data_IF_641641199402
#
_entry.id   IF_641641199402
#
_cell.length_a   1.000
_cell.length_b   1.000
_cell.length_c   1.000
_cell.angle_alpha   90.00
_cell.angle_beta   90.00
_cell.angle_gamma   90.00
#
_symmetry.space_group_name_H-M   'P 1'
#
loop_
_entity.id
_entity.type
_entity.pdbx_description
1 polymer ?
#
# COMPACT_ATOMS: atom_id res chain seq x y z
N UNK A 1 -16.61 -15.51 5.30
CA UNK A 1 -17.94 -16.06 4.65
C UNK A 1 -17.24 -15.89 3.37
N UNK A 2 -17.64 -17.11 2.25
CA UNK A 2 -17.46 -16.58 0.57
C UNK A 2 -18.94 -16.30 0.20
N UNK A 3 -18.75 -15.01 -0.38
CA UNK A 3 -19.86 -14.70 -1.07
C UNK A 3 -20.07 -15.47 -1.92
N UNK A 4 -21.59 -15.74 -1.95
CA UNK A 4 -22.58 -16.66 -2.98
C UNK A 4 -21.99 -16.65 -4.18
N UNK A 5 -21.91 -18.14 -5.40
CA UNK A 5 -21.68 -17.57 -6.63
C UNK A 5 -22.32 -17.27 -7.65
N UNK A 6 -23.36 -15.77 -7.26
CA UNK A 6 -23.70 -15.23 -8.43
C UNK A 6 -23.19 -14.01 -8.84
N UNK A 7 -23.42 -13.93 -10.00
CA UNK A 7 -22.55 -13.22 -10.62
C UNK A 7 -23.15 -11.65 -10.59
N UNK A 8 -22.53 -10.78 -10.49
CA UNK A 8 -23.12 -9.32 -10.68
C UNK A 8 -23.26 -8.83 -12.50
N UNK A 9 -24.32 -8.83 -12.67
CA UNK A 9 -24.59 -8.30 -14.16
C UNK A 9 -25.93 -7.17 -14.19
N UNK A 10 -26.08 -6.41 -12.81
CA UNK A 10 -26.85 -5.12 -12.82
C UNK A 10 -26.25 -4.37 -11.73
N UNK A 11 -26.56 -3.06 -12.16
CA UNK A 11 -26.21 -1.90 -11.30
C UNK A 11 -26.85 -2.56 -9.66
N UNK A 12 -27.95 -3.07 -9.38
CA UNK A 12 -28.24 -3.28 -8.16
C UNK A 12 -27.97 -4.25 -7.16
N UNK A 13 -27.20 -5.65 -8.02
CA UNK A 13 -26.41 -6.49 -7.98
C UNK A 13 -25.11 -5.86 -7.38
N UNK A 14 -24.40 -4.71 -7.97
CA UNK A 14 -23.28 -4.08 -7.70
C UNK A 14 -23.43 -3.01 -6.39
N UNK A 15 -24.44 -2.62 -5.96
CA UNK A 15 -24.85 -1.77 -4.98
C UNK A 15 -25.13 -3.23 -3.79
N UNK A 16 -26.23 -3.92 -3.69
CA UNK A 16 -26.21 -5.46 -3.28
C UNK A 16 -24.88 -5.32 -2.49
N UNK A 17 -23.88 -5.98 -3.30
CA UNK A 17 -22.75 -6.37 -3.20
C UNK A 17 -21.94 -5.40 -2.42
N UNK A 18 -21.86 -4.43 -2.85
CA UNK A 18 -20.67 -3.35 -2.18
C UNK A 18 -21.16 -2.87 -0.40
N UNK A 19 -22.90 -2.72 -0.26
CA UNK A 19 -23.20 -2.86 1.13
C UNK A 19 -23.07 -4.15 1.60
N UNK A 20 -23.58 -5.41 0.91
CA UNK A 20 -23.45 -6.67 2.04
C UNK A 20 -21.52 -6.65 2.71
N UNK A 21 -20.58 -6.27 1.61
CA UNK A 21 -19.34 -6.33 2.08
C UNK A 21 -19.15 -5.31 3.68
N UNK A 22 -19.81 -4.62 3.49
CA UNK A 22 -19.41 -3.01 4.69
C UNK A 22 -20.53 -4.35 5.77
N UNK A 23 -21.54 -4.74 5.68
CA UNK A 23 -21.84 -5.22 6.63
C UNK A 23 -21.56 -6.35 7.31
N UNK A 24 -20.70 -7.25 6.17
CA UNK A 24 -19.92 -8.52 6.65
C UNK A 24 -18.78 -7.91 7.58
N UNK A 25 -18.37 -6.97 6.96
CA UNK A 25 -16.92 -6.47 7.98
C UNK A 25 -17.64 -6.05 9.43
N UNK A 26 -18.81 -5.10 9.55
CA UNK A 26 -19.24 -4.56 10.62
C UNK A 26 -19.73 -5.98 11.91
N UNK A 27 -20.00 -7.08 11.28
CA UNK A 27 -20.29 -8.34 11.69
C UNK A 27 -19.26 -8.94 12.38
N UNK A 28 -18.08 -9.19 11.73
CA UNK A 28 -16.42 -9.38 11.66
C UNK A 28 -15.95 -9.04 12.81
N UNK A 29 -15.85 -7.72 13.22
CA UNK A 29 -15.78 -6.66 14.00
C UNK A 29 -16.23 -6.92 15.27
N UNK A 30 -17.39 -6.83 15.03
CA UNK A 30 -18.36 -7.00 16.30
C UNK A 30 -17.91 -8.01 16.89
N UNK A 31 -17.65 -9.40 16.09
CA UNK A 31 -17.16 -10.50 17.37
C UNK A 31 -15.73 -10.31 17.78
N UNK A 32 -14.70 -9.57 18.07
CA UNK A 32 -14.03 -9.31 17.93
C UNK A 32 -12.60 -10.30 17.72
N UNK A 33 -12.09 -9.58 17.09
CA UNK A 33 -10.99 -10.00 15.90
C UNK A 33 -10.26 -11.65 16.05
N UNK A 34 -11.04 -12.35 15.34
CA UNK A 34 -11.14 -13.67 15.37
C UNK A 34 -10.28 -14.64 15.73
N UNK A 35 -9.22 -13.79 14.50
CA UNK A 35 -7.72 -14.90 14.68
C UNK A 35 -6.61 -14.02 15.06
N UNK A 36 -5.44 -14.93 15.67
CA UNK A 36 -4.58 -13.63 15.84
C UNK A 36 -3.71 -13.28 14.71
N UNK A 37 -3.82 -13.69 13.36
CA UNK A 37 -3.56 -13.09 12.20
C UNK A 37 -3.89 -11.54 11.88
N UNK A 38 -5.63 -11.85 12.38
CA UNK A 38 -6.53 -10.22 11.96
C UNK A 38 -5.68 -9.18 12.94
N UNK A 39 -5.50 -9.61 14.13
CA UNK A 39 -5.11 -8.72 14.74
C UNK A 39 -3.34 -8.06 14.90
N UNK A 40 -2.81 -9.02 14.71
CA UNK A 40 -1.60 -8.84 14.00
C UNK A 40 -1.51 -7.50 12.57
N UNK A 41 -2.17 -7.67 11.68
CA UNK A 41 -2.71 -7.17 10.19
C UNK A 41 -2.91 -5.69 11.04
N UNK A 42 -4.12 -5.51 11.73
CA UNK A 42 -5.03 -4.30 12.70
C UNK A 42 -3.75 -3.79 13.48
N UNK A 43 -2.61 -4.25 13.78
CA UNK A 43 -1.58 -3.68 14.55
C UNK A 43 -0.99 -3.06 13.38
N UNK A 44 -0.34 -3.92 12.66
CA UNK A 44 0.34 -4.00 11.29
C UNK A 44 -0.24 -2.40 11.08
N UNK A 45 -1.72 -2.09 10.93
CA UNK A 45 -1.96 -1.28 10.32
C UNK A 45 -2.12 -0.15 10.90
N UNK A 46 -2.66 0.05 12.41
CA UNK A 46 -2.33 1.17 13.13
C UNK A 46 -0.88 1.88 13.59
N UNK A 47 -0.07 1.12 13.58
CA UNK A 47 1.40 1.33 13.36
C UNK A 47 1.98 2.52 12.51
N UNK A 48 1.64 2.02 11.33
CA UNK A 48 1.78 2.18 9.82
C UNK A 48 0.50 3.76 9.77
N UNK A 49 -0.50 3.70 10.04
CA UNK A 49 -1.16 5.04 10.16
C UNK A 49 -0.84 6.23 11.03
N UNK A 50 -0.72 6.10 12.47
CA UNK A 50 -0.43 6.61 13.18
C UNK A 50 0.82 7.33 12.85
N UNK A 51 2.19 6.37 12.03
CA UNK A 51 3.57 7.11 11.68
C UNK A 51 3.95 7.92 10.70
N UNK A 52 3.17 7.60 9.97
CA UNK A 52 3.04 8.31 8.44
C UNK A 52 2.10 9.23 7.66
N UNK A 53 0.64 9.03 8.55
CA UNK A 53 -0.49 9.59 8.56
C UNK A 53 -1.04 10.18 9.76
N UNK A 54 -0.38 10.61 10.39
CA UNK A 54 -0.59 10.84 11.97
C UNK A 54 -1.69 12.20 12.27
N UNK A 55 -1.87 13.00 10.62
CA UNK A 55 -2.76 14.17 10.82
C UNK A 55 -4.08 13.74 10.21
N UNK A 56 -4.59 12.52 9.55
CA UNK A 56 -5.69 11.98 9.65
C UNK A 56 -6.38 11.57 10.56
N UNK A 57 -7.28 12.45 10.77
CA UNK A 57 -8.44 12.54 11.89
C UNK A 57 -9.62 11.18 12.56
N UNK A 58 -9.80 10.88 11.68
CA UNK A 58 -10.42 9.35 11.75
C UNK A 58 -9.73 8.20 12.21
N UNK A 59 -10.78 7.78 13.14
CA UNK A 59 -10.41 6.55 14.21
C UNK A 59 -10.27 5.28 13.00
N UNK A 60 -8.94 4.63 13.70
CA UNK A 60 -7.92 3.52 13.47
C UNK A 60 -8.97 2.31 13.00
N UNK A 61 -9.97 2.18 13.89
CA UNK A 61 -11.47 1.05 13.46
C UNK A 61 -11.54 1.42 12.18
N UNK A 62 -12.28 2.70 12.55
CA UNK A 62 -13.09 3.03 11.06
C UNK A 62 -12.19 3.03 9.59
N UNK A 63 -10.79 3.40 9.96
CA UNK A 63 -10.38 3.47 8.70
C UNK A 63 -9.56 2.12 8.52
N UNK A 64 -9.72 1.38 9.04
CA UNK A 64 -9.36 -0.36 8.46
C UNK A 64 -10.11 -0.79 8.34
N UNK A 65 -11.81 -0.76 8.56
CA UNK A 65 -12.51 -1.50 7.90
C UNK A 65 -13.01 -0.63 6.33
N UNK A 66 -12.68 0.75 6.45
CA UNK A 66 -12.47 0.53 4.83
C UNK A 66 -11.55 0.43 4.08
N UNK A 67 -10.62 0.09 4.60
CA UNK A 67 -9.41 -0.18 3.90
C UNK A 67 -9.66 -2.30 3.72
N UNK A 68 -10.80 -2.73 4.13
CA UNK A 68 -10.90 -3.70 4.40
C UNK A 68 -11.99 -4.18 3.51
N UNK A 69 -12.85 -3.18 3.53
CA UNK A 69 -14.13 -3.27 2.57
C UNK A 69 -13.60 -2.72 1.11
N UNK A 70 -12.48 -1.34 0.85
CA UNK A 70 -11.80 -1.71 -0.35
C UNK A 70 -11.13 -2.81 -0.96
N UNK A 71 -10.12 -3.15 -0.19
CA UNK A 71 -9.52 -4.55 -0.68
C UNK A 71 -10.48 -5.67 -1.07
N UNK A 72 -11.89 -6.06 -0.42
CA UNK A 72 -12.62 -7.05 -0.96
C UNK A 72 -13.55 -6.48 -2.03
N UNK A 73 -13.67 -5.57 -2.21
CA UNK A 73 -14.32 -5.12 -3.13
C UNK A 73 -13.76 -5.26 -4.83
N UNK A 74 -12.42 -4.85 -4.15
CA UNK A 74 -11.37 -4.61 -5.63
C UNK A 74 -10.83 -6.53 -5.65
N UNK A 75 -11.14 -7.57 -4.80
CA UNK A 75 -11.20 -8.78 -5.20
C UNK A 75 -12.11 -9.45 -5.70
N UNK A 76 -12.89 -8.84 -5.61
CA UNK A 76 -14.49 -9.25 -6.01
C UNK A 76 -14.30 -8.44 -7.73
N UNK A 77 -13.88 -7.23 -7.89
CA UNK A 77 -13.84 -6.74 -9.45
C UNK A 77 -13.03 -7.79 -9.79
N UNK A 78 -12.16 -8.50 -9.51
CA UNK A 78 -11.02 -9.29 -10.48
C UNK A 78 -11.73 -10.91 -11.10
N UNK A 79 -12.63 -10.95 -10.46
CA UNK A 79 -13.16 -12.63 -10.43
C UNK A 79 -14.50 -12.55 -10.88
N UNK A 80 -15.76 -11.57 -10.36
CA UNK A 80 -16.84 -12.06 -10.34
C UNK A 80 -17.62 -10.71 -10.87
N UNK A 81 -17.33 -10.02 -11.63
CA UNK A 81 -17.75 -8.81 -11.87
C UNK A 81 -17.87 -8.80 -13.64
N UNK A 82 -19.38 -8.58 -13.99
CA UNK A 82 -19.20 -7.99 -15.48
C UNK A 82 -18.46 -6.63 -15.41
N UNK A 83 -17.23 -6.42 -16.22
CA UNK A 83 -16.63 -5.48 -15.95
C UNK A 83 -17.11 -4.12 -17.03
N UNK A 84 -17.91 -4.77 -18.44
CA UNK A 84 -18.61 -3.91 -18.85
C UNK A 84 -19.47 -2.87 -18.13
N UNK A 85 -20.37 -3.15 -17.28
CA UNK A 85 -21.04 -3.04 -16.05
C UNK A 85 -20.37 -1.34 -15.29
N UNK A 86 -19.15 -1.57 -15.01
CA UNK A 86 -18.09 -1.09 -14.30
C UNK A 86 -17.28 0.14 -15.13
N UNK A 87 -16.70 -0.40 -16.19
CA UNK A 87 -16.36 0.69 -17.41
C UNK A 87 -17.19 1.73 -17.74
N UNK A 88 -18.67 1.79 -17.63
CA UNK A 88 -19.37 2.81 -17.94
C UNK A 88 -19.69 4.11 -16.80
N UNK A 89 -18.80 3.46 -15.64
CA UNK A 89 -18.67 4.56 -14.91
C UNK A 89 -17.75 5.18 -13.81
N UNK A 90 -16.60 4.83 -15.50
CA UNK A 90 -15.27 5.52 -15.56
C UNK A 90 -15.65 6.71 -15.84
N UNK A 91 -14.76 8.12 -15.19
CA UNK A 91 -14.73 9.02 -15.59
C UNK A 91 -13.38 9.40 -15.68
N UNK A 92 -12.24 10.00 -17.20
CA UNK A 92 -11.17 9.48 -17.31
C UNK A 92 -10.96 11.39 -17.74
N UNK A 93 -10.00 12.02 -16.82
CA UNK A 93 -9.75 13.24 -16.79
C UNK A 93 -8.11 13.34 -16.52
N UNK A 94 -8.23 15.03 -16.59
CA UNK A 94 -6.12 15.06 -16.67
C UNK A 94 -6.11 15.66 -17.54
N UNK A 95 -4.59 15.25 -18.42
CA UNK A 95 -4.40 15.17 -19.40
C UNK A 95 -4.17 13.91 -20.85
N UNK A 96 -4.83 14.40 -21.45
CA UNK A 96 -5.16 13.13 -21.78
C UNK A 96 -4.56 13.30 -24.21
N UNK A 97 -3.58 13.79 -24.11
CA UNK A 97 -3.16 14.78 -25.19
C UNK A 97 -2.22 13.09 -25.80
N UNK A 98 -2.21 12.00 -25.13
CA UNK A 98 -1.37 10.68 -25.29
C UNK A 98 -2.72 10.21 -26.32
N UNK A 99 -3.80 10.44 -26.05
CA UNK A 99 -4.25 9.46 -26.77
C UNK A 99 -4.59 9.77 -28.20
N UNK A 100 -4.29 10.79 -28.75
CA UNK A 100 -4.17 11.38 -30.30
C UNK A 100 -2.38 10.67 -30.48
N UNK A 101 -1.48 10.39 -30.29
CA UNK A 101 -0.35 9.96 -30.37
C UNK A 101 -0.12 8.65 -30.80
N UNK A 102 0.44 8.11 -31.52
CA UNK A 102 0.75 6.68 -32.27
C UNK A 102 1.56 6.03 -31.59
N UNK A 103 1.54 4.71 -30.94
CA UNK A 103 2.98 4.43 -30.13
C UNK A 103 2.35 3.33 -28.67
N UNK A 104 3.11 2.50 -28.33
CA UNK A 104 2.89 2.46 -26.99
C UNK A 104 3.53 3.35 -25.84
N UNK A 105 2.63 2.85 -24.32
CA UNK A 105 3.18 3.73 -23.54
C UNK A 105 3.68 2.56 -22.32
N UNK A 106 4.23 3.19 -21.26
CA UNK A 106 4.52 2.73 -20.17
C UNK A 106 3.78 3.13 -18.98
N UNK A 107 2.35 2.94 -18.76
CA UNK A 107 1.06 2.96 -17.73
C UNK A 107 1.81 2.75 -16.80
N UNK A 108 2.27 3.76 -15.25
CA UNK A 108 2.67 3.77 -14.38
C UNK A 108 1.60 3.99 -13.52
N UNK A 109 1.29 3.19 -12.50
CA UNK A 109 0.39 3.53 -11.57
C UNK A 109 0.20 2.97 -10.15
N UNK A 110 -0.71 2.60 -9.18
CA UNK A 110 -0.21 1.72 -8.02
C UNK A 110 -1.91 1.42 -7.55
N UNK A 111 -1.26 0.55 -6.76
CA UNK A 111 -2.61 -0.46 -6.03
C UNK A 111 -3.47 0.30 -5.17
N UNK A 112 -4.47 1.72 -5.93
CA UNK A 112 -4.74 2.04 -5.40
C UNK A 112 -6.04 2.78 -5.86
N UNK A 113 -7.78 2.92 -5.47
CA UNK A 113 -8.65 2.77 -5.71
C UNK A 113 -8.88 1.52 -6.65
N UNK A 114 -9.93 1.53 -7.44
CA UNK A 114 -10.41 0.13 -8.24
C UNK A 114 -9.08 0.04 -9.37
N UNK A 115 -8.13 -0.46 -8.85
CA UNK A 115 -6.98 -0.51 -9.75
C UNK A 115 -7.01 -1.80 -10.39
N UNK A 116 -7.79 -3.03 -10.28
CA UNK A 116 -7.95 -3.99 -11.33
C UNK A 116 -8.77 -3.69 -12.61
N UNK A 117 -9.09 -2.63 -12.72
CA UNK A 117 -10.08 -2.16 -13.38
C UNK A 117 -8.84 -1.30 -15.04
N UNK A 118 -7.94 -0.71 -14.27
CA UNK A 118 -7.17 0.21 -14.98
C UNK A 118 -6.89 -0.35 -16.76
N UNK A 119 -6.49 -1.84 -16.81
CA UNK A 119 -5.59 -2.25 -17.73
C UNK A 119 -7.27 -2.21 -18.77
N UNK A 120 -8.31 -2.82 -18.63
CA UNK A 120 -10.09 -2.92 -19.28
C UNK A 120 -9.91 -1.79 -19.70
N UNK A 121 -10.04 -0.30 -18.63
CA UNK A 121 -10.15 0.78 -19.20
C UNK A 121 -8.82 1.25 -20.50
N UNK A 122 -7.67 0.96 -20.35
CA UNK A 122 -7.35 1.31 -20.76
C UNK A 122 -6.94 0.57 -22.49
N UNK A 123 -7.72 -0.62 -22.53
CA UNK A 123 -8.37 -1.29 -23.44
C UNK A 123 -9.29 -0.63 -24.13
N UNK A 124 -10.22 -0.12 -23.24
CA UNK A 124 -11.55 0.49 -23.67
C UNK A 124 -11.27 1.51 -24.81
N UNK A 125 -9.79 2.38 -24.20
CA UNK A 125 -9.19 3.19 -24.60
C UNK A 125 -8.67 3.32 -26.29
N UNK A 126 -8.40 1.99 -26.50
CA UNK A 126 -7.20 1.49 -27.73
C UNK A 126 -6.65 0.99 -27.44
N UNK A 127 -5.87 1.05 -26.38
CA UNK A 127 -4.29 0.16 -25.36
C UNK A 127 -4.72 -1.15 -25.53
N UNK A 128 -3.28 -1.68 -26.73
CA UNK A 128 -2.79 -2.95 -26.15
C UNK A 128 -2.28 -3.12 -24.94
N UNK A 129 -1.92 -3.89 -23.85
CA UNK A 129 -1.08 -3.57 -22.35
C UNK A 129 -1.03 -5.04 -22.57
N UNK A 130 0.69 -5.31 -21.78
CA UNK A 130 0.73 -6.37 -20.80
C UNK A 130 1.01 -5.83 -19.22
N UNK A 131 0.21 -6.33 -18.31
CA UNK A 131 0.14 -6.12 -16.53
C UNK A 131 1.31 -6.60 -16.29
N UNK A 132 2.21 -5.61 -15.55
CA UNK A 132 2.98 -6.39 -15.04
C UNK A 132 2.51 -6.89 -13.22
N UNK A 133 2.48 -8.35 -13.08
CA UNK A 133 1.97 -8.93 -12.19
C UNK A 133 2.94 -10.12 -11.05
N UNK A 134 2.83 -10.07 -9.92
CA UNK A 134 3.34 -11.39 -9.17
C UNK A 134 3.15 -12.39 -9.46
N UNK A 135 4.03 -13.21 -9.06
CA UNK A 135 4.09 -14.79 -9.78
C UNK A 135 2.44 -15.53 -9.17
N UNK A 136 2.06 -16.35 -9.90
CA UNK A 136 0.76 -17.12 -9.36
C UNK A 136 -0.86 -16.58 -10.30
N UNK A 137 -0.69 -15.51 -10.85
CA UNK A 137 -1.63 -14.91 -11.66
C UNK A 137 -1.80 -15.05 -13.22
N UNK A 138 -2.14 -15.75 -13.91
CA UNK A 138 -2.02 -16.23 -15.06
C UNK A 138 -3.42 -15.68 -16.02
N UNK A 139 -2.69 -15.08 -17.41
CA UNK A 139 -4.48 -14.94 -18.20
C UNK A 139 -5.58 -15.57 -17.98
N UNK A 140 -5.95 -16.87 -17.77
CA UNK A 140 -7.20 -17.63 -17.11
C UNK A 140 -7.66 -16.81 -15.83
N UNK A 141 -6.92 -16.27 -15.18
CA UNK A 141 -7.85 -15.39 -13.97
C UNK A 141 -7.93 -13.72 -14.36
N UNK A 142 -7.77 -13.47 -15.44
CA UNK A 142 -8.58 -12.23 -16.13
C UNK A 142 -9.62 -12.41 -16.32
N UNK A 143 -10.58 -11.66 -16.48
CA UNK A 143 -11.85 -11.84 -16.82
C UNK A 143 -11.88 -12.26 -18.16
N UNK A 144 -12.11 -13.32 -18.87
CA UNK A 144 -11.92 -13.82 -20.42
C UNK A 144 -12.73 -13.39 -21.22
N UNK A 145 -13.88 -12.51 -21.20
CA UNK A 145 -14.78 -11.80 -21.69
C UNK A 145 -14.70 -10.65 -22.24
N UNK A 146 -13.44 -10.13 -22.20
CA UNK A 146 -12.99 -9.16 -22.66
C UNK A 146 -11.63 -8.45 -22.99
N UNK A 147 -10.73 -10.13 -22.93
CA UNK A 147 -9.28 -9.82 -22.80
C UNK A 147 -8.67 -9.45 -24.31
N UNK A 148 -9.37 -8.95 -25.68
CA UNK A 148 -8.70 -8.88 -26.42
C UNK A 148 -8.24 -7.34 -26.33
N UNK A 149 -6.01 -7.59 -25.85
CA UNK A 149 -5.79 -6.62 -26.19
C UNK A 149 -4.63 -6.48 -24.12
N UNK A 150 -5.06 -7.23 -23.45
CA UNK A 150 -4.49 -7.47 -22.30
C UNK A 150 -3.78 -9.08 -22.10
N UNK A 151 -2.51 -8.56 -21.67
CA UNK A 151 -1.62 -10.14 -21.12
C UNK A 151 -0.78 -9.90 -19.81
N UNK A 152 -0.66 -10.74 -19.34
CA UNK A 152 0.39 -10.77 -18.12
C UNK A 152 1.71 -11.04 -18.24
N UNK A 153 2.65 -10.16 -18.07
CA UNK A 153 4.17 -10.47 -17.36
C UNK A 153 4.42 -10.54 -16.11
N UNK A 154 5.09 -11.42 -15.50
CA UNK A 154 5.64 -11.60 -14.22
C UNK A 154 6.58 -10.50 -13.53
N UNK A 155 6.43 -10.33 -12.42
CA UNK A 155 7.74 -9.55 -11.73
C UNK A 155 8.80 -10.21 -11.23
N UNK A 156 8.74 -11.15 -10.76
CA UNK A 156 9.59 -12.45 -10.88
C UNK A 156 10.69 -12.74 -11.54
N UNK A 157 10.51 -12.93 -12.70
CA UNK A 157 11.35 -13.42 -13.82
C UNK A 157 12.50 -12.85 -13.74
N UNK A 158 13.61 -13.09 -13.77
CA UNK A 158 14.97 -12.33 -14.57
C UNK A 158 14.79 -12.02 -15.99
N UNK A 159 13.74 -12.33 -16.62
CA UNK A 159 13.94 -12.10 -18.09
C UNK A 159 12.61 -11.12 -18.35
N UNK A 160 11.69 -10.40 -17.03
CA UNK A 160 10.59 -9.56 -17.19
C UNK A 160 11.11 -8.21 -17.75
N UNK A 161 12.68 -7.88 -17.85
CA UNK A 161 12.52 -6.38 -18.63
C UNK A 161 13.13 -6.61 -19.88
N UNK A 162 13.28 -7.47 -20.26
CA UNK A 162 13.64 -8.04 -21.77
C UNK A 162 12.07 -8.36 -22.60
N UNK A 163 11.24 -9.08 -21.80
CA UNK A 163 10.00 -9.33 -22.32
C UNK A 163 9.13 -7.54 -22.16
N UNK A 164 9.15 -7.32 -21.21
CA UNK A 164 8.74 -5.73 -21.60
C UNK A 164 9.15 -4.68 -22.58
N UNK A 165 10.39 -4.60 -22.65
CA UNK A 165 10.91 -4.02 -23.89
C UNK A 165 10.44 -4.81 -25.65
N UNK A 166 10.20 -6.37 -25.66
CA UNK A 166 9.83 -7.06 -26.74
C UNK A 166 8.70 -6.40 -26.63
N UNK A 167 7.70 -6.24 -25.91
CA UNK A 167 6.35 -5.76 -25.55
C UNK A 167 5.99 -4.76 -26.32
N UNK A 168 7.15 -3.67 -25.57
CA UNK A 168 7.00 -1.97 -26.35
C UNK A 168 7.53 -2.00 -27.86
N UNK A 169 8.77 -2.53 -27.76
CA UNK A 169 8.85 -3.20 -29.45
C UNK A 169 7.89 -3.75 -30.88
N UNK A 170 7.36 -4.28 -30.21
CA UNK A 170 5.58 -4.74 -30.46
C UNK A 170 4.61 -4.04 -31.09
N UNK A 171 4.86 -2.62 -30.63
CA UNK A 171 3.45 -1.60 -30.25
C UNK A 171 2.98 -1.64 -29.29
N UNK A 172 2.79 -2.97 -28.09
CA UNK A 172 1.90 -3.11 -26.92
C UNK A 172 2.66 -2.43 -25.95
N UNK A 173 1.49 -1.79 -25.72
CA UNK A 173 1.77 -0.82 -24.15
C UNK A 173 2.10 -1.92 -22.70
N UNK A 174 2.70 -1.23 -21.64
CA UNK A 174 3.23 -2.40 -20.37
C UNK A 174 2.66 -1.32 -19.06
N UNK A 175 1.95 -2.18 -18.50
CA UNK A 175 1.41 -1.26 -17.13
C UNK A 175 1.94 -1.82 -15.90
N UNK A 176 2.39 -1.18 -15.17
CA UNK A 176 2.98 -1.33 -13.93
C UNK A 176 2.23 -0.59 -13.10
N UNK A 177 2.30 -1.60 -11.53
CA UNK A 177 2.08 -1.03 -10.28
C UNK A 177 3.67 -0.94 -9.71
N UNK A 178 4.07 0.63 -9.07
CA UNK A 178 5.19 1.05 -8.53
C UNK A 178 5.52 1.23 -7.68
N UNK A 179 4.62 1.19 -6.84
CA UNK A 179 4.12 0.63 -5.11
C UNK A 179 4.08 -0.46 -4.47
N UNK A 180 4.39 -1.68 -5.11
CA UNK A 180 4.88 -3.17 -5.50
C UNK A 180 6.61 -3.03 -5.53
N UNK A 181 7.27 -3.13 -4.54
CA UNK A 181 8.38 -3.22 -4.43
C UNK A 181 8.77 -4.52 -4.75
N UNK A 182 7.77 -5.61 -4.50
CA UNK A 182 7.85 -7.23 -4.93
C UNK A 182 9.01 -7.40 -6.58
N UNK A 183 9.36 -8.66 -6.65
CA UNK A 183 10.78 -8.91 -7.70
C UNK A 183 11.87 -9.45 -7.30
N UNK A 184 12.53 -9.53 -8.12
CA UNK A 184 14.06 -10.19 -7.93
C UNK A 184 14.69 -9.45 -6.64
N UNK A 185 15.25 -8.60 -6.98
CA UNK A 185 15.48 -7.82 -5.58
C UNK A 185 14.91 -7.69 -4.68
N UNK A 186 15.18 -8.12 -3.70
CA UNK A 186 14.47 -8.32 -1.97
C UNK A 186 14.77 -7.33 -1.05
N UNK A 187 16.42 -6.85 -1.08
CA UNK A 187 16.85 -6.21 0.08
C UNK A 187 16.90 -4.33 -0.90
N UNK A 188 16.87 -3.34 -0.34
CA UNK A 188 17.38 -2.04 -0.83
C UNK A 188 18.38 -1.70 -0.89
N UNK A 189 18.52 -2.17 -2.10
CA UNK A 189 20.27 -1.95 -2.91
C UNK A 189 19.80 -0.25 -3.63
N UNK A 190 20.65 0.48 -3.28
CA UNK A 190 20.99 1.98 -4.35
C UNK A 190 21.45 2.05 -5.18
N UNK A 191 21.28 0.67 -6.29
CA UNK A 191 21.66 0.59 -7.77
C UNK A 191 20.16 0.40 -8.04
N UNK A 192 19.03 -0.35 -7.48
CA UNK A 192 18.18 -0.90 -7.57
C UNK A 192 16.77 0.25 -7.33
N UNK A 193 17.26 1.43 -6.03
CA UNK A 193 16.08 1.99 -5.44
C UNK A 193 16.24 3.20 -5.44
N UNK A 194 15.54 4.07 -5.85
CA UNK A 194 15.50 5.43 -5.26
C UNK A 194 14.72 6.18 -4.33
N UNK A 195 14.95 6.67 -3.59
CA UNK A 195 14.50 7.65 -2.42
C UNK A 195 13.32 8.75 -3.02
N UNK A 196 11.87 8.11 -2.88
CA UNK A 196 10.93 9.28 -2.50
C UNK A 196 10.43 9.62 -1.73
N UNK A 197 10.42 11.16 -1.24
CA UNK A 197 9.05 11.36 -0.76
C UNK A 197 7.87 11.04 -0.47
N UNK A 198 7.25 10.37 0.59
CA UNK A 198 5.62 10.38 0.28
C UNK A 198 5.35 10.64 1.72
N UNK A 199 4.10 10.75 1.97
CA UNK A 199 3.84 11.23 3.13
C UNK A 199 4.52 11.84 4.15
N UNK A 200 4.74 11.21 5.16
CA UNK A 200 6.03 11.92 6.51
C UNK A 200 7.00 11.13 6.61
N UNK A 201 7.47 10.56 5.19
CA UNK A 201 8.64 9.95 5.88
C UNK A 201 9.26 9.23 3.88
N UNK A 202 10.56 9.24 3.62
CA UNK A 202 10.64 8.93 2.52
C UNK A 202 10.74 7.59 2.29
N UNK A 203 9.93 7.07 1.18
CA UNK A 203 9.61 5.28 0.43
C UNK A 203 10.43 5.28 -0.34
N UNK A 204 11.70 3.82 -0.65
CA UNK A 204 12.34 3.64 -1.55
C UNK A 204 11.58 2.61 -2.69
N UNK A 205 11.77 3.14 -3.98
CA UNK A 205 10.95 2.46 -4.89
C UNK A 205 12.12 2.10 -5.80
N UNK A 206 11.65 0.59 -6.48
CA UNK A 206 12.57 0.43 -7.79
C UNK A 206 12.80 0.89 -8.64
N UNK A 207 13.67 1.25 -9.59
CA UNK A 207 14.49 1.93 -10.94
C UNK A 207 13.41 1.39 -12.42
N UNK A 208 12.85 0.16 -12.01
CA UNK A 208 12.64 -0.82 -13.44
C UNK A 208 12.14 -0.23 -14.19
N UNK A 209 10.89 0.67 -13.90
CA UNK A 209 9.50 0.89 -15.22
C UNK A 209 10.09 2.63 -15.80
N UNK A 210 10.96 3.60 -14.84
CA UNK A 210 11.79 4.39 -15.44
C UNK A 210 12.67 3.55 -16.44
N UNK A 211 13.83 3.28 -15.90
CA UNK A 211 14.62 2.41 -16.31
C UNK A 211 14.22 1.43 -18.21
N UNK A 212 13.00 1.17 -17.80
CA UNK A 212 12.66 0.59 -19.01
C UNK A 212 12.46 2.03 -20.51
N UNK A 213 11.79 2.80 -19.81
CA UNK A 213 11.34 4.10 -20.41
C UNK A 213 12.47 4.84 -20.97
N UNK A 214 13.39 5.03 -20.32
CA UNK A 214 14.54 5.25 -20.56
C UNK A 214 15.57 4.66 -21.51
N UNK A 215 15.48 3.09 -21.59
CA UNK A 215 16.22 2.44 -22.80
C UNK A 215 15.54 2.39 -23.79
N UNK A 216 14.26 2.18 -23.71
CA UNK A 216 13.08 1.52 -24.62
C UNK A 216 12.60 3.33 -25.96
N UNK A 217 12.67 4.51 -25.28
CA UNK A 217 12.72 5.86 -25.68
C UNK A 217 11.42 6.30 -25.32
N UNK A 218 10.05 5.14 -24.85
CA UNK A 218 9.24 5.06 -24.60
C UNK A 218 8.34 6.06 -23.68
N UNK A 219 7.42 6.93 -24.02
CA UNK A 219 6.92 7.62 -22.83
C UNK A 219 6.67 7.29 -21.33
N UNK A 220 6.58 7.50 -20.47
CA UNK A 220 5.27 7.25 -19.10
C UNK A 220 4.50 8.05 -19.08
N UNK A 221 3.19 7.05 -18.85
CA UNK A 221 2.08 8.19 -18.76
C UNK A 221 1.40 7.72 -17.04
N UNK A 222 1.92 8.69 -16.05
CA UNK A 222 1.52 8.27 -14.85
C UNK A 222 -0.45 8.39 -15.02
N UNK A 223 -0.50 7.75 -14.54
CA UNK A 223 -1.98 7.38 -13.65
C UNK A 223 -2.65 6.62 -12.35
N UNK A 224 -3.81 7.11 -12.37
CA UNK A 224 -4.40 6.93 -10.86
C UNK A 224 -5.73 6.86 -10.82
N UNK A 225 -6.31 5.81 -10.04
CA UNK A 225 -7.67 5.82 -10.06
C UNK A 225 -8.34 5.37 -8.80
N UNK A 226 -9.71 6.35 -8.35
CA UNK A 226 -9.97 6.30 -7.57
C UNK A 226 -11.63 6.18 -7.43
N UNK A 227 -12.42 5.82 -6.26
CA UNK A 227 -13.97 5.89 -5.85
C UNK A 227 -14.54 6.55 -5.22
N UNK A 228 -15.33 7.61 -5.33
CA UNK A 228 -15.91 8.70 -4.81
C UNK A 228 -16.97 8.12 -4.62
N UNK A 229 -17.25 6.51 -4.41
CA UNK A 229 -18.72 5.96 -3.78
C UNK A 229 -18.95 4.56 -4.90
N UNK A 230 -19.93 3.97 -4.50
CA UNK A 230 -19.87 2.85 -5.55
C UNK A 230 -20.39 3.44 -6.83
N UNK A 231 -20.71 4.16 -7.23
CA UNK A 231 -21.14 4.45 -8.90
C UNK A 231 -20.35 5.34 -9.69
N UNK A 232 -19.33 6.05 -8.59
CA UNK A 232 -18.26 6.86 -9.19
C UNK A 232 -16.77 6.73 -8.89
N UNK A 233 -16.43 6.36 -10.23
CA UNK A 233 -15.04 5.42 -10.64
C UNK A 233 -14.18 7.01 -11.36
N UNK A 234 -13.08 7.17 -11.00
CA UNK A 234 -12.35 8.27 -11.65
C UNK A 234 -10.76 7.92 -12.08
N UNK A 235 -10.87 7.65 -13.21
CA UNK A 235 -9.06 8.11 -13.64
C UNK A 235 -8.33 9.19 -13.97
N UNK A 236 -7.41 9.51 -13.37
CA UNK A 236 -6.90 10.74 -13.60
C UNK A 236 -5.55 10.43 -14.09
N UNK A 237 -4.88 11.12 -14.74
CA UNK A 237 -4.04 10.94 -16.02
C UNK A 237 -3.54 12.49 -15.79
N UNK A 238 -2.04 12.47 -15.73
CA UNK A 238 -0.79 13.52 -15.46
C UNK A 238 -0.46 13.25 -16.67
N UNK A 239 0.11 14.43 -17.55
CA UNK A 239 1.14 14.88 -18.44
C UNK A 239 1.75 13.82 -18.74
N UNK A 240 2.14 13.29 -19.97
CA UNK A 240 3.46 12.30 -20.48
C UNK A 240 4.64 12.51 -20.06
N UNK A 241 5.60 11.89 -19.71
CA UNK A 241 6.86 12.23 -19.22
C UNK A 241 7.83 11.51 -20.54
N UNK A 242 8.21 11.97 -20.97
CA UNK A 242 9.46 11.52 -22.15
C UNK A 242 10.60 11.29 -21.66
N UNK A 243 11.71 10.10 -22.17
CA UNK A 243 12.81 10.40 -21.86
C UNK A 243 13.81 11.33 -22.00
N UNK A 244 14.21 12.13 -21.25
CA UNK A 244 15.59 12.84 -21.42
C UNK A 244 16.60 12.18 -21.70
N UNK A 245 17.42 12.68 -22.97
CA UNK A 245 18.77 11.69 -22.96
C UNK A 245 20.16 12.95 -22.62
N UNK A 246 19.47 14.07 -22.05
CA UNK A 246 20.42 14.37 -21.56
C UNK A 246 20.49 14.27 -20.15
N UNK A 247 19.52 13.83 -19.41
CA UNK A 247 20.31 13.43 -18.13
C UNK A 247 20.92 11.97 -17.92
N UNK A 248 21.31 11.93 -16.73
CA UNK A 248 22.08 10.75 -16.58
C UNK A 248 20.81 9.52 -16.07
N UNK A 249 20.70 8.51 -16.64
CA UNK A 249 19.55 7.30 -16.38
C UNK A 249 18.72 7.32 -14.77
N UNK A 250 20.18 7.80 -14.08
CA UNK A 250 19.40 7.64 -12.01
C UNK A 250 18.76 8.94 -11.83
N UNK A 251 19.01 9.87 -12.89
CA UNK A 251 18.35 11.25 -12.82
C UNK A 251 16.96 11.29 -13.01
N UNK A 252 17.21 10.99 -14.09
CA UNK A 252 15.92 10.81 -15.16
C UNK A 252 15.23 9.95 -13.94
N UNK A 253 15.31 8.69 -13.35
CA UNK A 253 14.46 7.36 -12.61
C UNK A 253 14.16 8.10 -11.44
N UNK A 254 15.08 9.19 -10.76
CA UNK A 254 14.70 9.89 -9.55
C UNK A 254 13.43 10.69 -10.17
N UNK A 255 13.19 11.75 -10.98
CA UNK A 255 12.69 12.60 -11.68
C UNK A 255 11.10 11.63 -12.09
N UNK A 256 11.06 11.21 -12.44
CA UNK A 256 10.19 10.10 -12.83
C UNK A 256 9.18 9.69 -11.56
N UNK A 257 10.07 9.15 -10.61
CA UNK A 257 9.21 8.36 -9.76
C UNK A 257 9.01 9.16 -9.04
N UNK A 258 9.75 10.39 -8.62
CA UNK A 258 9.32 11.76 -7.30
C UNK A 258 7.85 12.50 -8.31
N UNK A 259 7.42 12.12 -9.37
CA UNK A 259 6.69 12.99 -10.05
C UNK A 259 5.15 11.93 -10.22
N UNK A 260 5.35 10.63 -10.14
CA UNK A 260 4.51 9.67 -10.27
C UNK A 260 3.82 9.69 -8.51
N UNK A 261 5.08 9.62 -7.84
CA UNK A 261 4.43 9.63 -6.28
C UNK A 261 4.24 10.57 -5.98
N UNK A 262 4.03 12.20 -6.24
CA UNK A 262 3.23 13.32 -5.90
C UNK A 262 1.92 13.35 -6.96
N UNK A 263 1.96 12.91 -7.35
CA UNK A 263 0.56 12.49 -8.07
C UNK A 263 -0.30 11.38 -6.92
N UNK A 264 0.19 10.66 -6.62
CA UNK A 264 -0.16 9.42 -5.54
C UNK A 264 -0.50 9.87 -4.77
N UNK A 265 0.51 10.58 -3.72
CA UNK A 265 0.33 11.47 -2.72
C UNK A 265 -0.67 12.61 -2.23
N UNK A 266 -1.15 12.80 -3.38
CA UNK A 266 -2.39 14.22 -3.32
C UNK A 266 -3.74 13.60 -3.36
N UNK A 267 -3.80 11.88 -3.97
CA UNK A 267 -5.06 11.06 -3.99
C UNK A 267 -4.63 10.51 -2.28
N UNK A 268 -3.75 9.98 -2.07
CA UNK A 268 -3.36 8.88 -1.19
C UNK A 268 -4.04 9.94 0.42
N UNK A 269 -3.61 10.84 0.56
CA UNK A 269 -3.83 11.82 1.42
C UNK A 269 -5.79 12.12 1.58
N UNK A 270 -6.35 12.02 0.31
CA UNK A 270 -7.81 12.61 0.69
C UNK A 270 -8.73 11.40 1.01
N UNK A 271 -8.41 10.10 0.35
CA UNK A 271 -8.71 8.91 0.45
C UNK A 271 -7.64 7.72 0.52
N UNK A 272 -7.32 7.65 2.30
CA UNK A 272 -6.08 7.21 2.19
C UNK A 272 -6.58 5.82 2.63
N UNK A 273 -7.78 4.91 2.45
CA UNK A 273 -8.36 3.73 2.80
C UNK A 273 -8.81 2.88 1.65
N UNK A 274 -7.96 3.97 0.57
CA UNK A 274 -8.46 3.32 -1.23
C UNK A 274 -6.81 2.55 -1.52
N UNK A 275 -6.14 2.49 -0.62
CA UNK A 275 -4.64 2.34 -0.76
C UNK A 275 -4.49 0.82 -0.22
N UNK A 276 -3.73 -0.38 -0.97
CA UNK A 276 -4.40 -1.47 -0.64
C UNK A 276 -3.27 -1.89 0.11
N UNK A 277 -1.50 -1.51 0.29
CA UNK A 277 -0.43 -1.68 1.05
C UNK A 277 -0.18 -1.14 2.20
N UNK A 278 -1.15 -0.35 3.11
CA UNK A 278 -0.87 -0.24 4.47
C UNK A 278 -0.41 -0.97 5.58
N UNK A 279 -0.31 -2.31 5.13
CA UNK A 279 0.11 -3.06 6.11
C UNK A 279 1.56 -2.94 5.67
N UNK A 280 2.16 -3.43 4.34
CA UNK A 280 3.30 -2.98 3.99
C UNK A 280 4.35 -2.15 3.94
N UNK A 281 3.55 -0.97 4.05
CA UNK A 281 4.71 0.17 3.22
C UNK A 281 5.98 0.61 4.43
N UNK A 282 6.05 0.35 6.09
CA UNK A 282 7.34 0.38 6.77
C UNK A 282 7.85 -0.60 6.40
N UNK A 283 8.07 -1.49 5.45
CA UNK A 283 8.61 -2.27 5.27
C UNK A 283 10.16 -1.58 4.03
N UNK A 284 9.48 -0.34 3.59
CA UNK A 284 10.44 0.27 2.17
C UNK A 284 10.79 1.82 3.00
N UNK A 285 10.11 2.37 4.03
CA UNK A 285 10.13 3.53 5.00
C UNK A 285 11.47 3.63 5.28
N UNK A 286 12.25 4.68 4.88
CA UNK A 286 13.85 5.05 5.43
C UNK A 286 13.48 4.71 7.11
N UNK A 287 12.76 5.71 7.93
CA UNK A 287 12.59 5.62 9.11
C UNK A 287 12.39 4.30 9.97
N UNK A 288 12.02 2.81 9.12
CA UNK A 288 12.03 1.80 9.17
C UNK A 288 13.10 0.71 9.31
N UNK A 289 14.03 1.03 8.07
CA UNK A 289 15.30 0.25 7.59
C UNK A 289 16.53 1.10 8.82
N UNK A 290 16.39 2.15 9.40
CA UNK A 290 17.31 2.78 9.93
C UNK A 290 17.34 1.94 11.08
N UNK A 291 16.17 1.21 11.66
CA UNK A 291 16.02 1.17 13.01
C UNK A 291 16.47 -0.35 12.62
N UNK A 292 16.69 -1.20 12.05
CA UNK A 292 16.33 -3.20 11.63
C UNK A 292 18.01 -3.34 12.61
N UNK A 293 19.34 -2.64 13.12
CA UNK A 293 20.31 -3.22 13.79
C UNK A 293 20.56 -2.06 15.11
N UNK A 294 20.34 -1.02 15.56
CA UNK A 294 20.58 -0.76 16.61
C UNK A 294 20.72 -1.92 18.15
N UNK A 295 21.62 -1.96 18.31
CA UNK A 295 21.75 -2.98 19.59
C UNK A 295 20.49 -2.54 20.87
N UNK A 296 20.29 -3.62 21.01
CA UNK A 296 19.53 -2.98 22.21
C UNK A 296 20.38 -2.21 23.77
N UNK A 297 20.37 -1.15 23.93
CA UNK A 297 21.52 -1.30 25.13
C UNK A 297 21.13 -1.91 26.23
N UNK A 298 22.69 -2.18 26.60
CA UNK A 298 22.65 -2.66 27.74
C UNK A 298 21.22 -1.99 28.79
N UNK A 299 20.99 -2.56 29.84
CA UNK A 299 20.11 -1.52 30.94
C UNK A 299 21.41 -0.73 31.44
N UNK A 300 21.00 0.59 31.40
CA UNK A 300 21.64 1.43 32.27
C UNK A 300 20.90 2.06 33.68
N UNK A 301 21.91 1.45 34.69
CA UNK A 301 21.06 2.13 36.20
C UNK A 301 20.75 3.57 35.68
N UNK A 302 19.28 4.28 35.42
CA UNK A 302 18.92 5.31 35.18
C UNK A 302 17.78 5.88 36.42
N UNK A 303 17.63 7.38 36.74
CA UNK A 303 16.82 6.89 37.74
C UNK A 303 15.29 7.51 36.71
N UNK A 304 15.00 7.79 36.19
CA UNK A 304 13.92 8.43 35.08
C UNK A 304 14.51 7.54 33.88
N UNK A 305 12.67 6.63 33.48
CA UNK A 305 12.98 5.91 31.80
C UNK A 305 11.47 6.40 31.29
N UNK A 306 11.62 6.30 30.24
CA UNK A 306 10.62 6.70 29.03
C UNK A 306 10.06 5.58 28.40
N UNK A 307 8.72 5.44 27.81
CA UNK A 307 8.10 4.71 27.22
C UNK A 307 8.97 4.67 25.89
N UNK A 308 9.17 3.52 25.27
CA UNK A 308 9.89 3.28 24.32
C UNK A 308 8.99 3.63 22.71
N UNK A 309 8.42 4.75 22.56
CA UNK A 309 7.62 4.86 21.41
C UNK A 309 8.39 4.74 20.07
N UNK A 310 9.81 4.40 20.14
CA UNK A 310 10.32 4.35 18.46
C UNK A 310 9.86 2.57 18.48
N UNK A 311 9.99 1.79 19.61
CA UNK A 311 9.81 0.42 19.09
C UNK A 311 7.82 0.02 19.14
N UNK A 312 7.40 0.25 20.11
CA UNK A 312 6.30 0.43 20.46
C UNK A 312 5.09 1.04 20.84
N UNK A 313 4.30 0.71 19.85
CA UNK A 313 2.48 1.06 20.11
C UNK A 313 1.98 0.88 21.27
N UNK A 314 0.84 1.38 21.89
CA UNK A 314 0.02 1.32 22.63
C UNK A 314 -1.83 1.48 22.11
N UNK A 315 -2.27 -0.10 21.73
CA UNK A 315 -3.30 0.01 21.06
C UNK A 315 -4.53 -0.75 21.98
N UNK A 316 -5.81 -0.19 21.67
CA UNK A 316 -6.86 -0.51 22.20
C UNK A 316 -7.57 -1.02 21.27
N UNK A 317 -8.01 -2.29 22.23
CA UNK A 317 -9.06 -3.29 20.57
C UNK A 317 -10.44 -3.34 22.24
N UNK A 318 -11.23 -2.68 21.38
CA UNK A 318 -12.53 -2.25 22.54
C UNK A 318 -12.12 -2.16 24.21
N UNK A 319 -12.17 -3.34 24.85
CA UNK A 319 -11.76 -3.10 26.13
C UNK A 319 -10.45 -3.50 26.38
N UNK A 320 -9.56 -4.05 26.02
CA UNK A 320 -8.21 -4.40 25.84
C UNK A 320 -7.06 -3.93 25.49
N UNK A 321 -6.20 -3.68 26.46
CA UNK A 321 -5.07 -2.64 25.68
C UNK A 321 -4.19 -3.69 25.50
N UNK A 322 -3.27 -3.36 24.40
CA UNK A 322 -2.00 -4.41 23.80
C UNK A 322 -0.70 -3.43 23.95
N UNK A 323 0.46 -3.90 23.57
CA UNK A 323 1.44 -3.57 23.76
C UNK A 323 1.67 -4.09 22.56
N UNK A 324 1.98 -3.19 21.27
CA UNK A 324 2.04 -3.66 19.64
C UNK A 324 4.07 -3.43 19.70
N UNK A 325 4.72 -4.66 19.51
CA UNK A 325 6.14 -4.94 18.75
C UNK A 325 5.81 -4.02 17.45
N UNK A 326 6.68 -2.76 16.81
CA UNK A 326 6.90 -2.52 15.65
C UNK A 326 8.17 -3.36 14.72
N UNK A 327 9.32 -3.86 15.94
CA UNK A 327 10.36 -4.42 14.82
C UNK A 327 9.90 -6.11 14.96
N UNK A 328 9.26 -6.68 16.46
CA UNK A 328 8.99 -8.18 16.35
C UNK A 328 7.65 -8.67 15.30
N UNK A 329 7.17 -7.61 15.20
CA UNK A 329 5.61 -7.51 14.74
C UNK A 329 4.70 -8.40 15.62
N UNK A 330 5.39 -8.52 16.89
CA UNK A 330 4.84 -9.45 18.09
C UNK A 330 3.34 -8.59 18.63
N UNK A 331 2.46 -8.93 19.40
CA UNK A 331 1.64 -7.92 20.70
C UNK A 331 1.28 -8.95 22.19
N UNK A 332 1.21 -8.36 22.90
CA UNK A 332 1.27 -8.61 24.30
C UNK A 332 -0.08 -7.62 24.62
N UNK A 333 -1.47 -8.60 25.19
CA UNK A 333 -2.20 -8.06 25.84
C UNK A 333 -1.79 -7.71 27.43
N UNK A 334 -1.62 -5.88 27.63
CA UNK A 334 -1.64 -5.85 28.86
C UNK A 334 -2.31 -5.38 29.71
N UNK A 335 -2.68 -4.74 31.20
CA UNK A 335 -3.85 -4.69 32.39
C UNK A 335 -3.66 -3.34 31.57
N UNK A 336 -5.20 -2.25 32.23
CA UNK A 336 -5.34 -1.40 32.03
C UNK A 336 -4.78 -0.20 33.27
N UNK A 337 -4.43 -1.07 33.70
CA UNK A 337 -3.27 -0.36 34.93
C UNK A 337 -1.85 -0.04 34.26
N UNK A 338 -1.17 -0.80 33.87
CA UNK A 338 0.24 -0.76 32.77
C UNK A 338 0.05 0.07 31.70
N UNK A 339 -1.15 -0.12 30.58
CA UNK A 339 -0.96 1.41 29.34
C UNK A 339 -1.54 2.46 30.56
N UNK A 340 -1.93 2.84 31.17
CA UNK A 340 -1.76 3.50 31.75
C UNK A 340 -0.66 4.08 32.50
N UNK A 341 -0.28 3.64 32.53
CA UNK A 341 1.41 3.77 33.47
C UNK A 341 2.43 4.44 32.17
N UNK A 342 2.23 3.46 31.04
CA UNK A 342 3.09 3.41 30.16
C UNK A 342 2.38 4.52 29.42
N UNK A 343 1.22 5.10 29.32
CA UNK A 343 0.50 6.08 28.49
C UNK A 343 0.92 7.75 28.74
N UNK A 344 1.40 7.85 30.11
CA UNK A 344 1.76 8.87 30.96
C UNK A 344 3.33 9.52 30.93
N UNK A 345 4.06 8.34 30.43
CA UNK A 345 5.42 8.33 30.73
C UNK A 345 5.79 9.77 29.71
N UNK A 346 5.89 10.78 30.43
CA UNK A 346 6.39 12.01 29.91
C UNK A 346 7.94 12.02 28.70
N UNK A 347 8.31 12.60 27.66
CA UNK A 347 9.47 12.69 27.31
C UNK A 347 10.54 13.22 28.45
N UNK A 348 10.23 13.46 29.27
CA UNK A 348 11.03 13.79 30.28
C UNK A 348 11.57 13.12 31.15
N UNK A 349 11.12 11.53 31.04
CA UNK A 349 11.38 10.62 32.18
C UNK A 349 10.62 10.66 33.55
N UNK A 350 10.37 9.12 33.61
CA UNK A 350 9.51 9.38 35.47
C UNK A 350 10.16 8.22 35.85
N UNK A 351 10.25 8.11 37.43
CA UNK A 351 10.93 7.37 38.49
C UNK A 351 10.00 6.21 38.69
N UNK A 352 10.14 5.25 37.99
CA UNK A 352 9.09 3.87 37.95
C UNK A 352 9.17 2.88 39.06
N UNK A 353 10.40 2.54 39.71
CA UNK A 353 10.92 1.89 40.44
C UNK A 353 9.62 2.01 41.54
N UNK A 354 9.19 2.71 41.98
CA UNK A 354 8.02 2.78 42.94
C UNK A 354 6.55 2.01 42.74
N UNK A 355 6.28 2.35 41.11
CA UNK A 355 4.86 1.75 40.53
C UNK A 355 5.08 0.83 40.24
N UNK A 356 5.97 0.08 39.40
CA UNK A 356 5.40 -1.37 38.90
C UNK A 356 6.49 -2.45 40.05
N UNK A 357 6.06 -3.72 39.76
CA UNK A 357 6.68 -4.89 40.56
C UNK A 357 7.96 -4.78 39.89
N UNK A 358 9.28 -5.23 40.99
CA UNK A 358 10.60 -5.65 40.25
C UNK A 358 10.93 -6.63 38.85
N UNK A 359 9.74 -7.35 39.02
CA UNK A 359 9.75 -8.22 37.94
C UNK A 359 9.32 -7.85 36.52
N UNK A 360 7.90 -7.37 36.85
CA UNK A 360 7.58 -6.13 35.59
C UNK A 360 8.25 -5.36 35.28
N UNK A 361 9.17 -4.40 36.13
CA UNK A 361 10.07 -3.43 35.85
C UNK A 361 10.85 -4.12 34.69
N UNK A 362 12.05 -5.02 35.81
CA UNK A 362 12.44 -6.11 34.85
C UNK A 362 12.30 -6.47 33.30
N UNK A 363 11.22 -7.13 33.12
CA UNK A 363 10.78 -7.64 32.13
C UNK A 363 10.66 -6.20 30.78
N UNK A 364 10.17 -5.38 31.07
CA UNK A 364 9.79 -3.79 30.39
C UNK A 364 11.15 -3.51 29.60
N UNK A 365 12.43 -3.60 30.76
CA UNK A 365 13.64 -3.03 30.36
C UNK A 365 14.36 -4.07 29.80
N UNK A 366 14.34 -5.47 29.57
CA UNK A 366 14.76 -6.39 28.71
C UNK A 366 14.13 -6.26 27.64
N UNK A 367 12.75 -6.19 27.48
CA UNK A 367 12.17 -6.32 25.68
C UNK A 367 12.20 -4.37 25.80
N UNK A 368 12.74 -3.82 25.96
CA UNK A 368 13.09 -2.35 25.77
C UNK A 368 12.03 -1.98 25.35
N UNK A 369 10.94 -1.97 26.38
CA UNK A 369 9.43 -1.45 26.51
C UNK A 369 9.88 0.02 26.93
N UNK A 370 10.55 0.31 28.27
CA UNK A 370 11.13 1.31 29.00
C UNK A 370 12.83 1.33 28.34
N UNK A 371 13.41 2.85 28.18
CA UNK A 371 14.55 2.90 28.00
C UNK A 371 14.69 4.51 29.33
N UNK A 372 16.16 4.44 29.44
CA UNK A 372 16.11 5.26 29.66
C UNK A 372 16.60 6.93 29.32
N UNK A 373 15.96 7.53 30.29
CA UNK A 373 15.81 8.73 29.70
C UNK A 373 16.90 9.34 28.85
#
# INVERSE_FOLDING_TARGET
MTPTTTSITSSADYLNYWNGIRQGIDQEFSQVTKTPAQLKDFFAFVANKRRFLPEHEQDELTFYKNLLHNQRVNLYLDFKTDISLLLDRFTVSGDLGFLQQPGPFVFCTFHFGPFPLIGYQLNRLGFTASVLTIEGISNSMIHQDTTEGLDIMHSGSTSVMVEMMSNLEAGRSVMAFVDGNLGVVKEIDPRSFVPVPLLNDTFFCKKGVPLLSYLTNTPIIPLITYRQGPDDIRMVVDAPIYPDRQLSRDVYAQSVLQRCYALFERHLRKTPEQWEFWNLIGKYMASELQRGGAPIPAPVEATHYLFNRERYDLIQVQTTPFLFDRQTRGYFPISATLAQVLGQLSPKGVALQSQLSPALFNDLLQRSVLRAA
#
